data_IF_391081163533
#
_entry.id   IF_391081163533
#
_cell.length_a   1.000
_cell.length_b   1.000
_cell.length_c   1.000
_cell.angle_alpha   90.00
_cell.angle_beta   90.00
_cell.angle_gamma   90.00
#
_symmetry.space_group_name_H-M   'P 1'
#
loop_
_entity.id
_entity.type
_entity.pdbx_description
1 polymer ?
#
# COMPACT_ATOMS: atom_id res chain seq x y z
N UNK A 1 25.86 -10.46 -9.93
CA UNK A 1 25.03 -11.30 -8.81
C UNK A 1 24.29 -11.05 -7.75
N UNK A 2 23.97 -9.67 -7.77
CA UNK A 2 22.89 -9.53 -6.83
C UNK A 2 21.88 -9.10 -7.36
N UNK A 3 21.54 -8.55 -8.57
CA UNK A 3 19.83 -8.35 -9.67
C UNK A 3 19.49 -9.52 -9.56
N UNK A 4 20.22 -10.82 -9.89
CA UNK A 4 19.77 -12.06 -10.52
C UNK A 4 19.15 -12.84 -8.82
N UNK A 5 19.78 -12.40 -8.04
CA UNK A 5 19.30 -12.80 -6.19
C UNK A 5 17.84 -11.89 -6.03
N UNK A 6 17.77 -10.84 -6.56
CA UNK A 6 16.31 -9.87 -6.64
C UNK A 6 15.29 -10.84 -7.30
N UNK A 7 15.75 -11.64 -8.20
CA UNK A 7 14.70 -12.01 -9.56
C UNK A 7 14.53 -13.02 -8.59
N UNK A 8 15.70 -13.90 -8.61
CA UNK A 8 15.01 -15.18 -7.95
C UNK A 8 13.88 -15.06 -6.80
N UNK A 9 14.18 -14.53 -5.87
CA UNK A 9 13.55 -14.14 -4.84
C UNK A 9 12.05 -13.20 -4.76
N UNK A 10 11.60 -12.22 -5.81
CA UNK A 10 11.03 -12.10 -6.64
C UNK A 10 10.08 -13.21 -7.04
N UNK A 11 10.47 -13.72 -7.74
CA UNK A 11 9.70 -15.19 -8.50
C UNK A 11 9.14 -16.19 -7.25
N UNK A 12 10.00 -16.30 -6.55
CA UNK A 12 9.15 -17.30 -5.69
C UNK A 12 7.88 -16.71 -4.88
N UNK A 13 8.10 -15.55 -4.72
CA UNK A 13 6.88 -15.04 -4.08
C UNK A 13 5.69 -14.78 -5.28
N UNK A 14 6.15 -14.22 -6.53
CA UNK A 14 4.89 -14.54 -7.79
C UNK A 14 4.59 -15.79 -7.79
N UNK A 15 5.28 -16.92 -7.88
CA UNK A 15 5.11 -17.94 -8.14
C UNK A 15 3.61 -18.53 -6.95
N UNK A 16 4.24 -18.34 -5.67
CA UNK A 16 3.40 -18.38 -4.51
C UNK A 16 1.59 -17.96 -4.83
N UNK A 17 1.93 -16.53 -5.27
CA UNK A 17 0.88 -15.80 -5.67
C UNK A 17 0.11 -16.35 -6.47
N UNK A 18 0.59 -16.45 -7.38
CA UNK A 18 -0.13 -17.09 -8.63
C UNK A 18 -0.84 -18.58 -7.85
N UNK A 19 -0.37 -19.60 -7.69
CA UNK A 19 -0.94 -20.82 -7.12
C UNK A 19 -1.93 -20.32 -5.87
N UNK A 20 -1.87 -19.55 -4.45
CA UNK A 20 -2.52 -19.44 -4.27
C UNK A 20 -4.05 -18.46 -4.63
N UNK A 21 -3.91 -17.73 -5.24
CA UNK A 21 -5.03 -17.06 -6.02
C UNK A 21 -5.64 -17.84 -6.67
N UNK A 22 -5.43 -18.76 -7.33
CA UNK A 22 -5.79 -20.07 -8.45
C UNK A 22 -6.40 -20.65 -7.56
N UNK A 23 -5.61 -20.82 -6.29
CA UNK A 23 -6.34 -22.13 -5.33
C UNK A 23 -7.56 -21.73 -4.74
N UNK A 24 -7.49 -20.07 -3.86
CA UNK A 24 -9.13 -19.71 -3.62
C UNK A 24 -9.77 -19.89 -4.50
N UNK A 25 -9.73 -19.24 -5.58
CA UNK A 25 -10.24 -19.18 -6.40
C UNK A 25 -11.32 -20.34 -7.13
N UNK A 26 -10.43 -21.41 -7.04
CA UNK A 26 -10.60 -22.89 -7.17
C UNK A 26 -11.68 -23.15 -6.18
N UNK A 27 -12.31 -22.74 -5.06
CA UNK A 27 -12.64 -22.78 -3.70
C UNK A 27 -13.52 -22.38 -3.86
N UNK A 28 -13.83 -20.95 -4.24
CA UNK A 28 -14.82 -19.96 -4.33
C UNK A 28 -14.26 -19.11 -4.77
N UNK A 29 -14.92 -18.81 -6.42
CA UNK A 29 -14.67 -17.05 -7.15
C UNK A 29 -15.05 -15.77 -6.70
N UNK A 30 -15.54 -16.13 -5.66
CA UNK A 30 -16.25 -14.52 -5.18
C UNK A 30 -15.71 -14.05 -3.97
N UNK A 31 -14.47 -14.71 -3.37
CA UNK A 31 -13.40 -14.51 -2.33
C UNK A 31 -12.77 -13.55 -3.70
N UNK A 32 -12.21 -12.27 -2.54
CA UNK A 32 -11.08 -11.51 -3.23
C UNK A 32 -9.98 -11.87 -2.06
N UNK A 33 -8.94 -12.28 -3.05
CA UNK A 33 -7.08 -13.11 -3.00
C UNK A 33 -6.52 -11.54 -2.53
N UNK A 34 -5.59 -11.13 -2.21
CA UNK A 34 -5.32 -10.11 -2.14
C UNK A 34 -3.76 -10.63 -0.85
N UNK A 35 -3.11 -9.08 -1.18
CA UNK A 35 -2.05 -8.83 -0.21
C UNK A 35 -1.76 -7.48 0.45
N UNK A 36 -1.14 -7.35 1.84
CA UNK A 36 -0.79 -6.21 2.28
C UNK A 36 0.68 -5.92 2.41
N UNK A 37 1.06 -4.81 1.80
CA UNK A 37 2.22 -4.58 1.89
C UNK A 37 2.95 -3.57 1.90
N UNK A 38 3.82 -2.83 2.68
CA UNK A 38 4.26 -1.36 2.55
C UNK A 38 4.51 -0.45 1.20
N UNK A 39 4.67 0.77 1.36
CA UNK A 39 4.56 1.89 0.06
C UNK A 39 5.31 1.80 -0.51
N UNK A 40 6.45 1.82 0.24
CA UNK A 40 7.99 2.00 -0.13
C UNK A 40 9.00 1.27 -0.98
N UNK A 41 7.86 0.97 -1.83
CA UNK A 41 8.54 0.14 -3.36
C UNK A 41 10.03 0.41 -3.64
N UNK A 42 10.75 1.30 -3.60
CA UNK A 42 12.06 1.76 -3.93
C UNK A 42 13.24 0.71 -2.91
N UNK A 43 12.64 0.69 -1.81
CA UNK A 43 13.41 -0.31 -0.49
C UNK A 43 12.83 -1.58 -0.42
N UNK A 44 11.96 -1.90 -0.98
CA UNK A 44 11.19 -3.37 -0.64
C UNK A 44 11.28 -4.51 -1.50
N UNK A 45 12.60 -4.66 -2.08
CA UNK A 45 13.28 -4.99 -2.81
C UNK A 45 14.04 -5.89 -1.47
N UNK A 46 14.58 -5.13 -0.61
CA UNK A 46 15.00 -5.84 0.26
C UNK A 46 14.50 -6.84 1.06
N UNK A 47 12.99 -7.11 1.35
CA UNK A 47 12.05 -8.57 1.39
C UNK A 47 12.23 -9.20 0.74
N UNK A 48 12.64 -9.26 -0.96
CA UNK A 48 12.15 -10.30 -1.84
C UNK A 48 11.27 -10.13 -2.33
N UNK A 49 10.11 -9.08 -2.29
CA UNK A 49 9.09 -9.22 -3.02
C UNK A 49 8.98 -7.63 -3.71
N UNK A 50 8.19 -8.64 -5.06
CA UNK A 50 7.55 -7.41 -5.78
C UNK A 50 6.15 -7.50 -6.22
N UNK A 51 5.85 -6.27 -5.62
CA UNK A 51 4.35 -6.32 -5.33
C UNK A 51 3.87 -5.16 -6.93
N UNK A 52 4.79 -5.38 -7.90
CA UNK A 52 4.37 -3.99 -8.53
C UNK A 52 3.53 -5.18 -9.90
N UNK A 53 3.07 -4.73 -10.25
CA UNK A 53 2.24 -5.13 -11.91
C UNK A 53 3.29 -5.40 -12.53
N UNK A 54 3.24 -6.50 -13.65
CA UNK A 54 3.79 -7.01 -14.54
C UNK A 54 4.84 -5.89 -15.50
N UNK A 55 3.38 -5.23 -15.95
CA UNK A 55 3.39 -3.75 -16.68
C UNK A 55 4.42 -2.72 -16.11
N UNK A 56 4.77 -2.52 -15.00
CA UNK A 56 5.39 -1.60 -14.26
C UNK A 56 6.99 -2.29 -14.32
N UNK A 57 7.72 -1.25 -15.54
CA UNK A 57 9.32 -1.65 -15.45
C UNK A 57 10.01 -1.20 -14.39
N UNK A 58 9.93 -1.50 -13.52
CA UNK A 58 11.32 -0.98 -12.11
C UNK A 58 12.88 -1.14 -13.09
N UNK A 59 13.00 -2.03 -13.55
CA UNK A 59 14.86 -1.72 -14.30
C UNK A 59 15.19 -0.20 -14.63
N UNK A 60 14.13 0.77 -15.15
CA UNK A 60 13.62 2.02 -16.04
C UNK A 60 14.02 3.25 -14.94
N UNK A 61 13.40 2.14 -13.48
CA UNK A 61 13.52 3.57 -12.33
C UNK A 61 14.52 3.34 -11.53
N UNK A 62 14.74 1.75 -11.19
CA UNK A 62 15.73 1.86 -10.04
C UNK A 62 16.49 1.09 -10.43
N UNK A 63 17.84 1.43 -10.68
CA UNK A 63 19.31 0.86 -11.36
C UNK A 63 19.65 -0.85 -10.12
N UNK A 64 18.97 -0.81 -9.27
CA UNK A 64 19.15 -1.85 -8.58
C UNK A 64 17.93 -2.99 -8.95
N UNK A 65 17.01 -3.35 -9.79
CA UNK A 65 16.53 -3.62 -10.27
C UNK A 65 17.21 -4.32 -11.91
N UNK A 66 16.91 -5.50 -12.34
CA UNK A 66 17.20 -5.64 -14.09
C UNK A 66 15.76 -5.70 -14.60
N UNK A 67 16.31 -5.09 -15.85
CA UNK A 67 15.56 -5.56 -17.13
C UNK A 67 13.95 -6.63 -16.96
N UNK A 68 14.38 -7.96 -16.42
CA UNK A 68 13.54 -8.90 -16.18
C UNK A 68 12.81 -9.34 -14.98
N UNK A 69 13.04 -7.70 -13.89
CA UNK A 69 12.46 -8.21 -12.83
C UNK A 69 10.82 -7.68 -12.75
N UNK A 70 10.63 -6.90 -13.50
CA UNK A 70 9.17 -6.97 -13.56
C UNK A 70 8.19 -7.76 -14.21
N UNK A 71 8.35 -8.78 -14.66
CA UNK A 71 8.33 -10.15 -14.94
C UNK A 71 7.56 -10.84 -13.81
N UNK A 72 8.23 -10.97 -12.41
CA UNK A 72 8.38 -11.68 -11.38
C UNK A 72 7.03 -10.30 -10.36
N UNK A 73 6.47 -9.13 -10.96
CA UNK A 73 5.50 -8.47 -10.37
C UNK A 73 4.30 -9.49 -9.89
N UNK A 74 3.58 -9.76 -9.02
CA UNK A 74 2.11 -9.68 -8.57
C UNK A 74 1.08 -9.41 -8.67
N UNK A 75 0.70 -8.10 -8.81
CA UNK A 75 -0.12 -7.52 -8.72
C UNK A 75 -1.56 -7.73 -9.96
N UNK A 76 -1.17 -8.19 -10.47
CA UNK A 76 -2.28 -8.97 -11.79
C UNK A 76 -2.64 -10.42 -11.08
N UNK A 77 -2.05 -10.93 -10.23
CA UNK A 77 -2.62 -12.07 -9.18
C UNK A 77 -3.35 -11.74 -7.95
N UNK A 78 -3.36 -10.50 -7.88
CA UNK A 78 -4.68 -10.18 -6.51
C UNK A 78 -5.43 -9.46 -7.24
N UNK A 79 -6.81 -9.41 -6.17
CA UNK A 79 -8.52 -8.88 -6.63
C UNK A 79 -8.04 -7.47 -5.66
N UNK A 80 -7.46 -7.38 -4.89
CA UNK A 80 -7.20 -6.27 -4.03
C UNK A 80 -5.68 -6.04 -3.61
N UNK A 81 -4.87 -4.95 -3.27
CA UNK A 81 -4.18 -4.73 -2.58
C UNK A 81 -4.43 -3.44 -1.60
N UNK A 82 -3.83 -4.02 -0.34
CA UNK A 82 -3.50 -3.16 1.06
C UNK A 82 -2.07 -2.44 0.96
N UNK A 83 -2.09 -1.04 1.17
CA UNK A 83 -0.97 -0.53 0.86
C UNK A 83 -0.81 0.26 1.89
N UNK A 84 0.46 -0.10 2.71
CA UNK A 84 0.94 0.48 4.34
C UNK A 84 1.37 2.45 3.78
N UNK A 85 0.57 3.22 3.61
CA UNK A 85 1.26 4.56 3.65
C UNK A 85 1.81 5.00 4.75
N UNK A 86 2.53 4.22 5.44
CA UNK A 86 3.80 4.78 6.70
C UNK A 86 4.11 6.34 6.26
N UNK A 87 3.70 7.13 6.80
CA UNK A 87 4.72 8.36 6.89
C UNK A 87 4.42 9.16 8.00
N UNK A 88 4.84 9.99 8.82
CA UNK A 88 4.95 10.81 9.86
C UNK A 88 4.09 12.17 9.69
N UNK A 89 3.58 13.04 10.86
CA UNK A 89 2.08 13.55 11.25
C UNK A 89 2.65 14.89 10.00
N UNK A 90 3.85 14.96 9.88
CA UNK A 90 4.38 16.04 9.35
C UNK A 90 4.61 16.01 7.64
N UNK A 91 4.01 14.47 7.39
CA UNK A 91 4.18 14.22 5.95
C UNK A 91 2.89 14.02 5.25
N UNK A 92 1.95 14.48 5.42
CA UNK A 92 0.47 13.63 5.25
C UNK A 92 0.50 13.98 3.73
N UNK A 93 0.00 15.25 3.33
CA UNK A 93 0.38 15.74 1.66
C UNK A 93 1.91 15.51 1.21
N UNK A 94 1.88 15.29 -0.23
CA UNK A 94 3.01 15.54 -1.24
C UNK A 94 3.21 15.23 -2.44
N UNK A 95 3.54 14.71 -3.50
CA UNK A 95 4.37 13.80 -4.21
C UNK A 95 5.41 13.11 -4.26
N UNK A 96 6.46 13.75 -2.85
CA UNK A 96 7.67 12.36 -2.13
C UNK A 96 6.73 10.97 -2.01
N UNK A 97 7.51 10.16 -2.15
CA UNK A 97 7.20 8.53 -1.90
C UNK A 97 7.28 8.53 -0.60
N UNK A 98 7.88 9.20 0.30
CA UNK A 98 7.22 9.14 1.98
C UNK A 98 6.95 10.25 2.51
N UNK A 99 6.02 10.40 1.64
CA UNK A 99 4.18 11.29 2.47
C UNK A 99 3.07 9.84 2.22
N UNK A 100 1.98 10.17 2.59
CA UNK A 100 0.90 9.24 2.71
C UNK A 100 0.38 9.16 1.36
N UNK A 101 0.12 10.90 0.93
CA UNK A 101 -0.31 10.75 -0.61
C UNK A 101 0.68 10.18 -1.59
N UNK A 102 1.55 10.60 -1.82
CA UNK A 102 2.83 10.45 -2.51
C UNK A 102 3.29 8.81 -2.31
N UNK A 103 3.04 7.99 -1.51
CA UNK A 103 2.75 6.62 -1.46
C UNK A 103 1.84 5.81 -2.16
N UNK A 104 0.61 6.28 -2.07
CA UNK A 104 -0.75 6.11 -2.20
C UNK A 104 -0.47 5.98 -3.81
N UNK A 105 -0.07 7.84 -4.55
CA UNK A 105 -0.11 7.86 -6.01
C UNK A 105 1.06 7.35 -6.64
N UNK A 106 2.09 6.74 -5.66
CA UNK A 106 3.07 5.91 -6.52
C UNK A 106 2.60 4.26 -6.88
N UNK A 107 1.79 4.18 -6.00
CA UNK A 107 1.34 2.35 -5.59
C UNK A 107 0.25 2.77 -7.00
N UNK A 108 -0.38 3.55 -7.29
CA UNK A 108 -1.66 3.92 -8.72
C UNK A 108 -0.41 3.50 -9.63
N UNK A 109 0.77 4.12 -9.55
CA UNK A 109 1.89 4.24 -10.77
C UNK A 109 2.02 2.45 -10.66
N UNK A 110 2.53 2.01 -9.56
CA UNK A 110 3.23 1.00 -9.90
C UNK A 110 2.44 -0.42 -10.43
N UNK A 111 0.69 -0.61 -9.74
CA UNK A 111 0.23 -0.98 -9.97
C UNK A 111 -0.71 -1.17 -12.00
N UNK A 112 -0.24 -0.22 -12.23
CA UNK A 112 -0.35 0.24 -13.60
C UNK A 112 -1.98 -0.16 -14.17
N UNK A 113 -3.03 0.01 -13.44
CA UNK A 113 -4.24 -0.38 -13.45
C UNK A 113 -4.81 -1.86 -13.46
N UNK A 114 -4.01 -2.83 -13.29
CA UNK A 114 -4.00 -4.34 -13.15
C UNK A 114 -4.90 -4.67 -11.83
N UNK A 115 -4.91 -4.10 -10.45
CA UNK A 115 -5.14 -4.18 -9.90
C UNK A 115 -5.82 -2.76 -8.79
N UNK A 116 -7.27 -3.09 -8.14
CA UNK A 116 -7.64 -1.99 -7.57
C UNK A 116 -6.56 -2.11 -5.79
N UNK A 117 -6.63 -0.98 -5.19
CA UNK A 117 -6.15 -0.83 -4.45
C UNK A 117 -6.56 0.23 -3.15
N UNK A 118 -6.52 0.07 -1.36
CA UNK A 118 -6.77 0.84 -0.88
C UNK A 118 -5.39 1.25 0.13
N UNK A 119 -5.16 2.14 0.29
CA UNK A 119 -4.08 2.89 0.97
C UNK A 119 -4.25 3.58 2.55
N UNK A 120 -3.52 3.45 3.37
CA UNK A 120 -3.65 4.00 4.90
C UNK A 120 -3.02 3.98 5.65
N UNK A 121 -2.51 4.74 6.63
CA UNK A 121 -1.75 5.30 7.35
C UNK A 121 -1.22 4.29 8.64
N UNK A 122 0.18 4.31 9.12
CA UNK A 122 -0.26 3.83 10.84
C UNK A 122 -0.14 5.06 11.79
N UNK A 123 -1.22 4.76 12.38
CA UNK A 123 -1.79 5.78 13.32
C UNK A 123 -1.14 5.66 14.79
N UNK A 124 -0.19 5.17 15.28
CA UNK A 124 0.26 4.15 16.46
C UNK A 124 2.00 4.20 16.37
N UNK A 125 2.50 4.15 15.19
CA UNK A 125 3.66 3.77 15.47
C UNK A 125 4.85 4.92 14.46
N UNK A 126 3.99 5.50 13.58
CA UNK A 126 4.80 6.13 12.87
C UNK A 126 5.31 7.26 13.34
N UNK A 127 6.38 8.11 12.76
CA UNK A 127 6.70 9.20 13.80
C UNK A 127 5.77 10.36 13.98
N UNK A 128 5.15 10.81 15.34
CA UNK A 128 4.92 11.90 15.55
C UNK A 128 3.36 11.33 15.95
N UNK A 129 2.96 9.96 15.86
CA UNK A 129 1.53 9.46 16.25
C UNK A 129 1.54 8.29 17.99
N UNK A 130 2.61 8.59 18.34
CA UNK A 130 3.10 7.18 19.47
C UNK A 130 2.61 8.31 20.59
N UNK A 131 1.55 9.10 20.70
CA UNK A 131 1.39 10.24 22.16
C UNK A 131 0.11 10.08 22.10
N UNK A 132 -0.78 9.86 21.10
CA UNK A 132 -2.63 9.98 20.71
C UNK A 132 -2.75 11.26 20.64
N UNK A 133 -2.00 12.28 20.65
CA UNK A 133 -2.53 13.98 20.24
C UNK A 133 -3.01 13.92 19.06
N UNK A 134 -2.90 12.73 17.86
CA UNK A 134 -3.23 13.49 16.51
C UNK A 134 -4.66 13.38 16.02
N UNK A 135 -5.40 13.13 16.51
CA UNK A 135 -7.00 13.05 16.24
C UNK A 135 -7.73 14.66 15.51
N UNK A 136 -6.76 15.50 15.69
CA UNK A 136 -6.70 16.62 14.65
C UNK A 136 -6.76 16.69 13.14
N UNK A 137 -5.50 15.07 12.99
CA UNK A 137 -4.73 15.58 11.69
C UNK A 137 -6.23 14.20 10.87
N UNK A 138 -6.80 13.63 11.53
CA UNK A 138 -7.63 12.46 10.85
C UNK A 138 -8.06 12.84 9.29
N UNK A 139 -8.87 14.19 9.64
CA UNK A 139 -9.81 14.81 8.18
C UNK A 139 -8.11 14.87 7.08
N UNK A 140 -7.71 14.88 7.28
CA UNK A 140 -6.34 15.62 6.27
C UNK A 140 -6.00 13.91 5.85
N UNK A 141 -5.58 13.09 6.75
CA UNK A 141 -5.48 11.54 6.63
C UNK A 141 -6.14 11.06 5.71
N UNK A 142 -7.53 11.52 5.56
CA UNK A 142 -8.53 10.64 5.21
C UNK A 142 -8.65 11.29 3.98
N UNK A 143 -8.65 12.51 3.68
CA UNK A 143 -8.69 13.28 2.33
C UNK A 143 -7.29 12.62 1.65
N UNK A 144 -5.74 12.55 2.11
CA UNK A 144 -4.96 12.49 1.41
C UNK A 144 -5.18 10.73 0.89
N UNK A 145 -5.25 9.70 1.96
CA UNK A 145 -5.40 8.52 1.27
C UNK A 145 -6.45 8.28 0.15
N UNK A 146 -7.49 8.36 0.69
CA UNK A 146 -8.64 8.14 0.09
C UNK A 146 -8.67 8.32 -1.62
N UNK A 147 -8.59 10.19 -1.45
CA UNK A 147 -8.24 10.71 -2.74
C UNK A 147 -7.34 9.90 -3.77
N UNK A 148 -6.01 9.37 -3.32
CA UNK A 148 -5.37 9.06 -4.01
C UNK A 148 -5.49 7.66 -4.24
N UNK A 149 -6.14 6.62 -3.55
CA UNK A 149 -6.37 5.56 -3.68
C UNK A 149 -7.56 5.11 -4.88
N UNK A 150 -7.91 3.53 -4.78
CA UNK A 150 -9.08 3.50 -5.81
C UNK A 150 -10.19 2.96 -5.09
N UNK A 151 -10.12 2.24 -3.96
CA UNK A 151 -10.96 1.78 -3.10
C UNK A 151 -11.61 2.20 -2.12
N UNK A 152 -10.78 3.52 -1.46
CA UNK A 152 -11.03 3.58 0.21
C UNK A 152 -9.90 3.02 1.06
N UNK A 153 -9.83 3.47 1.57
CA UNK A 153 -8.68 3.88 2.76
C UNK A 153 -8.74 2.83 4.10
N UNK A 154 -7.81 2.55 4.96
CA UNK A 154 -7.66 1.49 6.18
C UNK A 154 -6.87 2.62 7.41
N UNK A 155 -7.08 2.10 8.11
CA UNK A 155 -5.81 2.87 8.92
C UNK A 155 -5.11 1.74 10.19
N UNK A 156 -4.27 1.70 10.29
CA UNK A 156 -3.68 0.66 10.93
C UNK A 156 -3.07 1.08 12.65
N UNK A 157 -3.76 0.84 13.18
CA UNK A 157 -4.41 -0.07 14.07
C UNK A 157 -5.83 0.04 14.61
N UNK A 158 -6.63 -0.64 14.80
CA UNK A 158 -7.66 -0.99 15.67
C UNK A 158 -7.36 -0.61 17.12
N UNK A 159 -5.80 -1.43 17.33
CA UNK A 159 -5.28 -1.54 18.83
C UNK A 159 -5.11 0.36 19.31
N UNK A 160 -4.09 0.90 18.52
CA UNK A 160 -4.30 2.35 18.45
C UNK A 160 -5.40 3.47 18.74
N UNK A 161 -6.48 2.81 17.88
CA UNK A 161 -7.77 3.69 17.79
C UNK A 161 -8.61 3.71 19.37
N UNK A 162 -8.05 2.43 19.78
CA UNK A 162 -9.44 2.06 21.41
C UNK A 162 -7.98 2.59 22.12
N UNK A 163 -6.78 2.50 21.72
CA UNK A 163 -5.88 3.19 22.93
C UNK A 163 -5.77 4.24 23.11
N UNK A 164 -5.78 5.13 22.21
CA UNK A 164 -5.77 6.51 21.62
C UNK A 164 -7.33 7.38 21.68
N UNK A 165 -8.32 6.41 21.41
CA UNK A 165 -10.09 6.93 21.50
C UNK A 165 -10.03 8.03 20.10
N UNK A 166 -9.32 7.55 19.12
CA UNK A 166 -9.85 8.10 18.04
C UNK A 166 -10.68 8.18 17.35
N UNK A 167 -11.89 7.26 17.85
CA UNK A 167 -13.50 6.98 17.56
C UNK A 167 -13.83 8.52 16.56
N UNK A 168 -14.26 9.15 17.35
CA UNK A 168 -14.98 10.24 17.05
C UNK A 168 -14.08 11.17 15.93
N UNK A 169 -12.46 11.16 16.28
CA UNK A 169 -11.98 12.21 15.15
C UNK A 169 -12.17 11.45 13.56
N UNK A 170 -11.67 9.84 13.74
CA UNK A 170 -12.00 9.52 12.83
C UNK A 170 -13.40 9.22 12.42
N UNK A 171 -14.51 9.25 12.64
CA UNK A 171 -15.73 9.55 12.15
C UNK A 171 -16.15 10.92 11.62
N UNK A 172 -15.18 12.19 11.91
CA UNK A 172 -15.55 13.16 11.53
C UNK A 172 -14.74 13.77 11.12
N UNK A 173 -13.94 12.92 10.54
CA UNK A 173 -12.69 12.80 9.12
C UNK A 173 -13.69 12.76 8.13
N UNK A 174 -14.59 10.97 8.13
CA UNK A 174 -15.36 10.67 7.24
C UNK A 174 -16.82 11.76 7.11
N UNK A 175 -17.42 12.37 8.05
CA UNK A 175 -18.30 13.05 7.78
C UNK A 175 -17.86 13.81 6.93
N UNK A 176 -16.54 15.00 6.96
CA UNK A 176 -16.14 15.82 6.59
C UNK A 176 -16.00 15.53 4.84
N UNK A 177 -15.19 14.17 4.85
CA UNK A 177 -14.75 14.15 3.58
C UNK A 177 -16.53 13.44 2.72
N UNK A 178 -17.29 12.82 2.57
CA UNK A 178 -18.50 12.92 2.39
C UNK A 178 -19.55 14.05 2.04
N UNK A 179 -19.18 15.01 2.86
CA UNK A 179 -19.70 16.65 2.58
C UNK A 179 -19.39 17.43 1.36
N UNK A 180 -18.03 16.67 1.04
CA UNK A 180 -17.07 17.30 -0.05
C UNK A 180 -17.18 16.82 -1.12
N UNK A 181 -17.93 15.51 -1.17
CA UNK A 181 -18.48 15.23 -2.90
C UNK A 181 -19.57 15.33 -3.34
#
# INVERSE_FOLDING_TARGET
MQKKWMEFRAKNIHDFMEKASARVHSVNPDIRFGAYVGAWYSSYYYSGVNWASPSYNAGNVYNWASAEYNKYGYADHCDIMIIGAYASTKSIYGTSEWTMQGFCNRAKTIFAGDVPFIGGPDIGNSTGFTDGKQGHLMPDIVDACINASTEGMFFFDLCHIKMYDYWDDIKKAFDQYLESL
#
